data_IF_168670092832
#
_entry.id   IF_168670092832
#
_cell.length_a   1.000
_cell.length_b   1.000
_cell.length_c   1.000
_cell.angle_alpha   90.00
_cell.angle_beta   90.00
_cell.angle_gamma   90.00
#
_symmetry.space_group_name_H-M   'P 1'
#
loop_
_entity.id
_entity.type
_entity.pdbx_description
1 polymer ?
#
# COMPACT_ATOMS: atom_id res chain seq x y z
N UNK A 1 12.34 -3.70 14.72
CA UNK A 1 11.87 -2.67 15.94
C UNK A 1 11.45 -4.10 17.46
N UNK A 2 10.99 -4.50 17.12
CA UNK A 2 10.50 -5.71 18.19
C UNK A 2 12.25 -5.95 18.82
N UNK A 3 13.50 -6.14 18.02
CA UNK A 3 14.54 -6.25 18.67
C UNK A 3 15.06 -5.42 19.53
N UNK A 4 14.81 -3.86 19.74
CA UNK A 4 15.08 -2.88 20.00
C UNK A 4 14.16 -2.72 21.28
N UNK A 5 12.86 -3.29 21.30
CA UNK A 5 11.81 -3.52 22.32
C UNK A 5 12.64 -4.73 23.24
N UNK A 6 12.74 -5.52 22.97
CA UNK A 6 13.33 -6.73 23.54
C UNK A 6 14.76 -6.42 24.28
N UNK A 7 15.94 -5.80 23.78
CA UNK A 7 17.19 -5.76 23.94
C UNK A 7 17.02 -4.27 24.58
N UNK A 8 16.28 -3.16 24.88
CA UNK A 8 16.27 -2.08 25.52
C UNK A 8 17.05 -0.94 24.66
N UNK A 9 17.09 -1.12 23.77
CA UNK A 9 18.45 -0.16 22.80
C UNK A 9 17.12 1.15 21.99
N UNK A 10 17.38 2.29 22.30
CA UNK A 10 16.95 3.36 22.05
C UNK A 10 16.97 3.45 20.26
N UNK A 11 16.48 4.00 19.31
CA UNK A 11 16.79 3.90 18.05
C UNK A 11 16.53 5.40 17.86
N UNK A 12 17.31 5.86 16.48
CA UNK A 12 17.34 7.06 15.60
C UNK A 12 16.67 6.40 14.15
N UNK A 13 15.30 6.57 13.58
CA UNK A 13 14.94 5.89 12.79
C UNK A 13 15.41 7.09 11.44
N UNK A 14 15.76 6.46 10.51
CA UNK A 14 16.09 6.99 8.93
C UNK A 14 15.15 6.35 7.91
N UNK A 15 13.55 6.53 7.55
CA UNK A 15 12.96 5.74 6.82
C UNK A 15 13.34 5.94 5.33
N UNK A 16 13.46 5.16 5.02
CA UNK A 16 13.66 5.33 3.07
C UNK A 16 12.39 4.72 2.06
N UNK A 17 11.84 3.79 2.45
CA UNK A 17 11.15 3.14 1.38
C UNK A 17 9.98 2.08 2.33
N UNK A 18 9.04 1.42 1.65
CA UNK A 18 8.47 0.38 1.99
C UNK A 18 7.78 0.81 3.31
N UNK A 19 7.72 -0.18 4.75
CA UNK A 19 7.07 0.20 5.78
C UNK A 19 7.28 0.75 6.52
N UNK A 20 8.92 1.66 6.61
CA UNK A 20 9.84 2.07 7.82
C UNK A 20 8.88 3.31 7.94
N UNK A 21 8.85 4.19 6.98
CA UNK A 21 7.87 5.99 7.55
C UNK A 21 6.90 5.44 8.61
N UNK A 22 5.76 4.47 8.46
CA UNK A 22 4.88 4.19 9.72
C UNK A 22 5.68 3.10 10.62
N UNK A 23 6.64 2.50 10.69
CA UNK A 23 6.98 1.97 11.80
C UNK A 23 8.15 2.98 12.48
N UNK A 24 8.76 3.96 11.54
CA UNK A 24 9.46 4.98 12.69
C UNK A 24 8.57 6.25 13.02
N UNK A 25 7.35 6.40 12.60
CA UNK A 25 6.36 7.07 13.00
C UNK A 25 5.41 6.32 14.54
N UNK A 26 5.64 5.27 14.43
CA UNK A 26 5.08 4.15 15.63
C UNK A 26 6.36 4.33 16.57
N UNK A 27 7.84 4.25 16.46
CA UNK A 27 8.68 4.38 17.53
C UNK A 27 8.56 5.23 18.47
N UNK A 28 8.29 6.68 17.21
CA UNK A 28 8.39 7.83 18.09
C UNK A 28 6.96 8.31 19.25
N UNK A 29 5.91 8.05 18.48
CA UNK A 29 5.16 7.78 18.75
C UNK A 29 4.73 6.95 20.21
N UNK A 30 5.99 6.20 19.96
CA UNK A 30 5.74 5.13 21.30
C UNK A 30 7.19 5.35 22.88
N UNK A 31 7.46 6.54 22.07
CA UNK A 31 8.25 7.34 23.12
C UNK A 31 9.67 6.80 22.85
N UNK A 32 9.83 5.62 22.47
CA UNK A 32 11.54 5.32 22.52
C UNK A 32 12.52 5.46 21.08
N UNK A 33 12.75 6.49 20.34
CA UNK A 33 13.13 7.06 19.46
C UNK A 33 13.22 8.27 18.65
N UNK A 34 13.63 8.54 17.88
CA UNK A 34 13.36 9.73 17.25
C UNK A 34 13.31 9.37 15.94
N UNK A 35 12.96 10.15 14.43
CA UNK A 35 12.71 10.18 13.47
C UNK A 35 13.81 11.63 12.47
N UNK A 36 14.66 10.84 11.56
CA UNK A 36 15.11 11.57 10.92
C UNK A 36 14.75 11.68 9.40
N UNK A 37 14.69 12.57 8.73
CA UNK A 37 14.11 12.79 7.22
C UNK A 37 15.70 12.97 6.52
N UNK A 38 15.99 11.52 5.81
CA UNK A 38 16.70 11.56 5.18
C UNK A 38 17.12 12.48 3.75
N UNK A 39 16.35 12.94 3.20
CA UNK A 39 16.32 14.12 2.58
C UNK A 39 17.05 15.67 2.99
N UNK A 40 17.04 15.60 4.50
CA UNK A 40 17.36 16.96 4.76
C UNK A 40 18.34 17.00 6.05
N UNK A 41 18.46 15.77 6.62
CA UNK A 41 19.63 15.40 7.32
C UNK A 41 20.71 15.95 7.62
N UNK A 42 21.74 17.00 8.05
CA UNK A 42 23.09 17.04 8.20
C UNK A 42 23.58 16.24 9.15
N UNK A 43 25.06 16.39 9.80
CA UNK A 43 25.72 15.94 10.70
C UNK A 43 25.72 16.42 11.65
N UNK A 44 24.76 17.57 11.97
CA UNK A 44 24.94 18.20 13.33
C UNK A 44 23.72 17.54 13.70
N UNK A 45 22.57 17.25 13.02
CA UNK A 45 21.15 16.62 13.35
C UNK A 45 21.23 15.36 13.45
N UNK A 46 22.46 14.56 12.80
CA UNK A 46 22.36 13.77 13.45
C UNK A 46 23.27 12.90 14.39
N UNK A 47 24.02 13.78 14.69
CA UNK A 47 24.70 14.09 16.18
C UNK A 47 23.64 14.06 17.25
N UNK A 48 23.43 15.20 16.95
CA UNK A 48 22.16 15.62 18.21
C UNK A 48 21.28 14.67 18.24
N UNK A 49 20.50 13.87 17.38
CA UNK A 49 19.73 12.50 17.76
C UNK A 49 20.65 11.74 18.53
N UNK A 50 21.31 11.30 17.85
CA UNK A 50 22.08 10.17 18.70
C UNK A 50 22.52 10.79 20.41
N UNK A 51 23.18 11.79 20.27
CA UNK A 51 23.53 12.34 22.09
C UNK A 51 22.24 12.16 22.73
N UNK A 52 21.05 12.80 21.88
CA UNK A 52 19.48 12.53 22.78
C UNK A 52 19.17 11.12 23.14
N UNK A 53 19.28 10.25 22.28
CA UNK A 53 18.70 8.89 22.17
C UNK A 53 19.26 8.10 23.35
N UNK A 54 20.65 8.32 23.58
CA UNK A 54 21.68 7.71 24.53
C UNK A 54 21.79 8.06 25.74
N UNK A 55 21.69 9.74 26.02
CA UNK A 55 21.68 10.31 27.24
C UNK A 55 20.30 10.69 27.68
N UNK A 56 19.59 10.43 26.97
CA UNK A 56 17.88 11.01 27.99
C UNK A 56 17.19 9.36 28.24
N UNK A 57 17.07 9.30 29.31
CA UNK A 57 16.82 8.16 30.08
C UNK A 57 15.12 7.54 29.73
N UNK A 58 15.01 8.63 29.45
CA UNK A 58 13.17 8.66 29.04
C UNK A 58 13.40 7.26 27.67
N UNK A 59 14.26 7.45 26.99
CA UNK A 59 13.97 6.41 25.74
C UNK A 59 13.98 4.84 26.40
N UNK A 60 15.07 4.38 27.06
CA UNK A 60 15.67 3.12 27.66
C UNK A 60 14.13 2.59 28.56
N UNK A 61 13.57 3.68 29.52
CA UNK A 61 13.03 3.29 30.72
C UNK A 61 11.36 3.22 30.04
N UNK A 62 10.83 3.74 28.40
CA UNK A 62 9.96 3.23 28.03
C UNK A 62 10.06 2.21 26.98
N UNK A 63 10.87 1.67 26.27
CA UNK A 63 11.44 0.67 26.33
C UNK A 63 11.74 -0.75 27.59
N UNK A 64 12.19 -0.76 28.41
CA UNK A 64 11.79 -1.67 29.61
C UNK A 64 10.08 -1.91 29.51
N UNK A 65 9.63 -1.04 29.89
CA UNK A 65 7.95 -0.84 30.31
C UNK A 65 7.21 -1.46 28.91
N UNK A 66 7.64 -1.52 28.06
CA UNK A 66 7.38 -1.80 26.18
C UNK A 66 7.92 -3.40 26.45
N UNK A 67 9.17 -4.00 26.44
CA UNK A 67 9.47 -5.55 26.83
C UNK A 67 8.39 -5.92 27.57
N UNK A 68 8.55 -5.52 28.84
CA UNK A 68 7.86 -6.09 30.19
C UNK A 68 5.67 -6.63 29.10
N UNK A 69 5.38 -6.04 28.70
CA UNK A 69 4.46 -6.01 27.91
C UNK A 69 4.46 -6.28 26.56
N UNK A 70 5.48 -6.56 26.13
CA UNK A 70 5.46 -7.54 24.96
C UNK A 70 6.02 -9.06 25.69
N UNK A 71 6.22 -9.61 26.41
CA UNK A 71 6.57 -10.77 27.13
C UNK A 71 5.60 -11.24 27.96
N UNK A 72 5.02 -10.28 28.52
CA UNK A 72 3.74 -10.48 29.18
C UNK A 72 3.02 -11.04 28.26
N UNK A 73 2.54 -12.39 27.80
CA UNK A 73 1.99 -13.08 27.45
C UNK A 73 1.59 -14.85 27.67
N UNK A 74 0.52 -15.79 27.84
CA UNK A 74 0.17 -16.88 28.27
C UNK A 74 0.99 -18.00 27.59
N UNK A 75 1.74 -17.64 26.75
CA UNK A 75 2.27 -18.85 25.74
C UNK A 75 3.71 -18.27 25.20
N UNK A 76 4.99 -18.93 25.79
CA UNK A 76 6.12 -18.48 25.22
C UNK A 76 6.37 -18.46 23.85
N UNK A 77 6.59 -18.19 23.05
CA UNK A 77 6.84 -18.20 21.14
C UNK A 77 7.29 -19.68 20.94
N UNK A 78 7.86 -20.60 21.73
CA UNK A 78 7.88 -22.24 21.36
C UNK A 78 6.80 -22.73 22.07
N UNK A 79 5.86 -22.65 22.96
CA UNK A 79 4.93 -23.28 22.96
C UNK A 79 3.46 -22.53 21.98
N UNK A 80 3.66 -21.34 21.67
CA UNK A 80 3.09 -21.26 20.26
C UNK A 80 2.81 -21.86 19.51
N UNK A 81 4.57 -21.93 18.86
CA UNK A 81 4.93 -22.83 17.17
C UNK A 81 4.52 -24.24 17.94
N UNK A 82 4.69 -25.10 19.13
CA UNK A 82 3.93 -26.31 19.20
C UNK A 82 2.74 -26.05 18.92
N UNK A 83 1.95 -25.64 19.68
CA UNK A 83 0.59 -25.81 19.69
C UNK A 83 -0.40 -25.56 17.68
N UNK A 84 0.27 -24.10 17.49
CA UNK A 84 -0.16 -24.18 16.04
C UNK A 84 0.00 -24.80 15.18
N UNK A 85 1.17 -25.65 15.49
CA UNK A 85 1.76 -26.89 14.53
C UNK A 85 0.64 -28.21 14.86
N UNK A 86 0.51 -28.27 16.27
CA UNK A 86 -0.53 -29.39 16.50
C UNK A 86 -2.29 -29.12 16.47
N UNK A 87 -1.83 -27.98 16.32
CA UNK A 87 -3.48 -27.58 15.50
C UNK A 87 -3.74 -27.87 13.86
N UNK A 88 -2.42 -27.56 13.28
CA UNK A 88 -2.56 -27.84 11.73
C UNK A 88 -2.64 -29.13 11.65
N UNK A 89 -2.05 -30.19 12.29
CA UNK A 89 -1.93 -31.69 12.24
C UNK A 89 -3.56 -31.91 13.14
N UNK A 90 -3.85 -31.54 13.68
CA UNK A 90 -5.39 -31.97 14.29
C UNK A 90 -6.40 -31.84 13.15
N UNK A 91 -6.41 -30.58 12.40
CA UNK A 91 -7.44 -30.32 11.56
C UNK A 91 -7.13 -30.19 10.30
N UNK A 92 -6.22 -31.78 10.10
CA UNK A 92 -5.87 -32.38 8.80
C UNK A 92 -5.54 -31.11 7.82
N UNK A 93 -4.75 -29.83 7.74
CA UNK A 93 -4.23 -28.99 7.49
C UNK A 93 -5.25 -27.62 7.96
N UNK A 94 -5.94 -27.36 8.30
CA UNK A 94 -6.39 -26.56 8.92
C UNK A 94 -6.69 -25.79 7.57
N UNK A 95 -7.85 -26.06 6.35
CA UNK A 95 -8.41 -25.34 5.31
C UNK A 95 -9.04 -24.35 5.35
N UNK A 96 -9.74 -24.17 6.79
CA UNK A 96 -10.69 -22.83 6.79
C UNK A 96 -9.44 -21.61 7.43
N UNK A 97 -7.98 -21.78 8.03
CA UNK A 97 -7.10 -20.64 8.02
C UNK A 97 -6.13 -20.42 6.56
N UNK A 98 -6.11 -21.88 5.80
CA UNK A 98 -5.48 -21.48 4.34
C UNK A 98 -6.41 -20.39 3.43
N UNK A 99 -5.53 -19.29 2.92
CA UNK A 99 -6.28 -18.58 1.67
C UNK A 99 -6.74 -18.94 0.32
N UNK A 100 -7.73 -19.27 0.71
CA UNK A 100 -8.10 -19.84 -0.90
C UNK A 100 -7.51 -19.72 -2.29
N UNK A 101 -6.87 -18.47 -2.36
CA UNK A 101 -5.96 -18.11 -3.20
C UNK A 101 -4.87 -18.73 -3.41
N UNK A 102 -4.00 -19.48 -2.89
CA UNK A 102 -3.42 -20.87 -3.11
C UNK A 102 -4.08 -21.75 -3.76
N UNK A 103 -5.34 -21.95 -4.24
CA UNK A 103 -5.93 -23.04 -4.90
C UNK A 103 -6.15 -22.68 -5.76
N UNK A 104 -6.24 -20.94 -6.62
CA UNK A 104 -7.08 -20.85 -7.50
C UNK A 104 -5.73 -20.99 -8.99
N UNK A 105 -6.73 -20.76 -10.11
CA UNK A 105 -5.35 -21.26 -10.84
C UNK A 105 -4.66 -20.00 -11.44
N UNK A 106 -3.64 -19.51 -11.90
CA UNK A 106 -2.53 -18.51 -12.15
C UNK A 106 -3.70 -17.55 -12.80
N UNK A 107 -4.77 -18.02 -14.19
CA UNK A 107 -5.38 -16.43 -14.53
C UNK A 107 -6.21 -15.96 -13.79
N UNK A 108 -6.87 -16.47 -13.07
CA UNK A 108 -7.77 -16.51 -11.98
C UNK A 108 -7.08 -15.34 -10.84
N UNK A 109 -6.04 -15.78 -10.57
CA UNK A 109 -4.71 -14.93 -9.68
C UNK A 109 -4.70 -14.04 -10.35
N UNK A 110 -3.90 -13.58 -11.70
CA UNK A 110 -3.94 -12.37 -12.29
C UNK A 110 -5.32 -11.57 -12.71
N UNK A 111 -6.48 -12.19 -12.49
CA UNK A 111 -7.56 -11.44 -12.60
C UNK A 111 -7.63 -11.63 -14.35
N UNK A 112 -7.28 -12.20 -15.33
CA UNK A 112 -7.49 -11.74 -16.51
C UNK A 112 -8.84 -11.60 -17.19
N UNK A 113 -9.68 -12.45 -16.82
CA UNK A 113 -11.07 -12.35 -16.57
C UNK A 113 -11.57 -10.85 -16.56
N UNK A 114 -11.43 -10.53 -15.66
CA UNK A 114 -11.56 -8.83 -15.44
C UNK A 114 -10.92 -8.11 -16.15
N UNK A 115 -9.77 -8.41 -16.39
CA UNK A 115 -8.66 -7.28 -17.60
C UNK A 115 -9.25 -7.17 -18.72
N UNK A 116 -9.65 -8.74 -19.53
CA UNK A 116 -10.18 -8.59 -20.62
C UNK A 116 -12.04 -7.86 -20.86
N UNK A 117 -12.58 -7.89 -19.47
CA UNK A 117 -13.74 -7.39 -19.64
C UNK A 117 -13.67 -5.78 -19.65
N UNK A 118 -12.72 -4.98 -18.81
CA UNK A 118 -12.06 -3.21 -18.98
C UNK A 118 -11.74 -3.35 -20.11
N UNK A 119 -10.92 -4.27 -20.44
CA UNK A 119 -10.31 -4.03 -22.26
C UNK A 119 -11.73 -4.04 -23.03
N UNK A 120 -12.78 -4.69 -23.14
CA UNK A 120 -13.45 -4.61 -23.83
C UNK A 120 -14.57 -3.34 -24.11
N UNK A 121 -14.69 -3.37 -22.87
CA UNK A 121 -15.83 -1.93 -22.55
C UNK A 121 -14.75 -0.63 -22.79
N UNK A 122 -13.93 -0.58 -22.50
CA UNK A 122 -13.19 0.83 -22.74
C UNK A 122 -13.00 0.76 -24.40
N UNK A 123 -12.82 -0.51 -25.27
CA UNK A 123 -12.86 -0.13 -26.73
C UNK A 123 -14.29 0.27 -27.29
N UNK A 124 -14.92 -0.74 -26.95
CA UNK A 124 -16.43 -0.24 -27.08
C UNK A 124 -17.33 0.90 -26.72
N UNK A 125 -16.62 1.41 -25.93
CA UNK A 125 -16.81 2.90 -25.38
C UNK A 125 -16.19 4.18 -26.36
N UNK A 126 -14.77 3.84 -26.73
CA UNK A 126 -14.12 4.26 -27.76
C UNK A 126 -14.87 4.15 -28.99
N UNK A 127 -14.82 2.97 -29.58
CA UNK A 127 -16.07 2.71 -30.46
C UNK A 127 -17.05 3.53 -30.77
N UNK A 128 -17.74 3.85 -29.98
CA UNK A 128 -19.31 4.69 -29.88
C UNK A 128 -18.91 5.66 -29.74
N UNK A 129 -17.78 6.47 -29.32
CA UNK A 129 -17.33 7.72 -29.06
C UNK A 129 -16.92 8.23 -30.74
N UNK A 130 -16.13 7.29 -31.40
CA UNK A 130 -15.86 7.61 -33.15
C UNK A 130 -16.58 7.43 -33.83
N UNK A 131 -18.07 6.40 -33.48
CA UNK A 131 -19.16 6.44 -34.25
C UNK A 131 -20.27 7.71 -34.32
N UNK A 132 -20.47 8.45 -32.95
CA UNK A 132 -20.86 9.52 -32.76
C UNK A 132 -20.40 10.71 -33.55
N UNK A 133 -18.90 10.94 -33.56
CA UNK A 133 -18.28 11.61 -34.34
C UNK A 133 -18.81 12.00 -35.98
N UNK A 134 -18.06 10.38 -36.05
CA UNK A 134 -18.12 10.24 -37.44
C UNK A 134 -19.73 10.79 -38.15
N UNK A 135 -20.79 10.32 -36.95
CA UNK A 135 -22.39 10.59 -37.46
C UNK A 135 -22.76 11.85 -37.50
N UNK A 136 -22.17 12.84 -36.12
CA UNK A 136 -21.98 14.48 -36.05
C UNK A 136 -21.64 14.80 -37.63
N UNK A 137 -20.22 14.54 -38.13
CA UNK A 137 -19.76 15.10 -39.01
C UNK A 137 -20.33 14.75 -40.51
N UNK A 138 -20.98 13.48 -40.67
CA UNK A 138 -21.91 12.91 -41.62
C UNK A 138 -23.23 14.19 -41.70
N UNK A 139 -23.79 14.45 -40.87
CA UNK A 139 -24.76 15.14 -40.30
C UNK A 139 -24.59 16.72 -40.82
N UNK A 140 -23.57 17.08 -40.05
CA UNK A 140 -23.17 18.20 -40.52
C UNK A 140 -23.31 18.68 -41.77
N UNK A 141 -21.71 17.86 -42.74
CA UNK A 141 -21.61 17.41 -44.22
C UNK A 141 -23.22 17.61 -44.58
N UNK A 142 -24.03 16.92 -44.95
CA UNK A 142 -25.29 16.94 -45.14
C UNK A 142 -26.17 18.33 -44.99
N UNK A 143 -26.37 18.79 -44.01
CA UNK A 143 -26.69 19.79 -43.76
C UNK A 143 -26.31 21.30 -44.48
N UNK A 144 -24.68 21.26 -44.69
CA UNK A 144 -24.07 21.90 -45.53
C UNK A 144 -24.64 21.99 -47.19
N UNK A 145 -24.28 20.79 -47.38
CA UNK A 145 -24.44 20.19 -49.01
C UNK A 145 -26.29 20.64 -48.94
N UNK A 146 -27.33 20.89 -48.56
CA UNK A 146 -28.72 20.98 -48.80
C UNK A 146 -28.71 22.32 -48.89
N UNK A 147 -27.95 22.99 -48.53
CA UNK A 147 -28.41 24.48 -48.70
C UNK A 147 -28.62 24.77 -50.33
N UNK A 148 -29.69 25.57 -51.00
CA UNK A 148 -29.56 25.82 -52.49
C UNK A 148 -28.98 27.05 -52.67
N UNK A 149 -28.12 26.97 -53.85
CA UNK A 149 -27.62 28.09 -54.17
C UNK A 149 -29.62 29.61 -54.68
N UNK A 150 -29.05 30.64 -53.64
CA UNK A 150 -29.77 31.65 -54.14
C UNK A 150 -29.67 32.52 -55.35
N UNK A 151 -30.52 32.16 -56.40
CA UNK A 151 -30.75 32.73 -58.08
C UNK A 151 -30.32 33.87 -57.55
N UNK A 152 -29.21 34.86 -58.26
CA UNK A 152 -28.92 36.54 -58.42
C UNK A 152 -30.35 36.58 -59.22
N UNK A 153 -30.62 37.62 -58.89
CA UNK A 153 -32.11 38.42 -59.68
C UNK A 153 -30.70 38.86 -60.38
N UNK A 154 -30.79 39.35 -61.79
CA UNK A 154 -29.74 40.62 -62.27
C UNK A 154 -31.17 41.33 -62.62
N UNK A 155 -31.21 42.25 -62.26
CA UNK A 155 -31.77 43.73 -62.87
C UNK A 155 -30.42 44.54 -62.73
#
# INVERSE_FOLDING_TARGET
MDEAIYEHVPMVGIPFYGDQPFNVKKMVRKGFGLELDYRTLNKEQFKAAVLEVINNPKYKSTLKYLAELAQDQPMTGLEKAVWWSEYVIRHKGAKHLRSPLLDIPWYQYLLLDVIGIIVVTVAVALYLIYFLLKSLVRLVKYIFRSKPKRKQKKN
#
